data_IF_502262396263
#
_entry.id   IF_502262396263
#
_cell.length_a   1.000
_cell.length_b   1.000
_cell.length_c   1.000
_cell.angle_alpha   90.00
_cell.angle_beta   90.00
_cell.angle_gamma   90.00
#
_symmetry.space_group_name_H-M   'P 1'
#
loop_
_entity.id
_entity.type
_entity.pdbx_description
1 polymer ?
#
# COMPACT_ATOMS: atom_id res chain seq x y z
N UNK A 1 -9.58 21.81 -3.25
CA UNK A 1 -10.02 20.65 -2.86
C UNK A 1 -10.70 20.29 -1.96
N UNK A 2 -11.45 18.88 -2.69
CA UNK A 2 -12.54 18.87 -1.64
C UNK A 2 -11.75 18.09 -0.36
N UNK A 3 -12.74 18.40 0.57
CA UNK A 3 -12.50 18.09 1.92
C UNK A 3 -12.28 16.20 1.63
N UNK A 4 -11.77 15.35 2.40
CA UNK A 4 -11.33 13.92 2.20
C UNK A 4 -12.81 13.48 3.41
N UNK A 5 -13.32 12.96 3.00
CA UNK A 5 -14.30 11.48 3.40
C UNK A 5 -13.48 10.67 4.01
N UNK A 6 -13.51 10.54 5.09
CA UNK A 6 -13.25 8.92 5.81
C UNK A 6 -14.57 8.46 6.18
N UNK A 7 -14.59 7.09 5.33
CA UNK A 7 -15.73 6.39 4.97
C UNK A 7 -15.89 5.61 6.55
N UNK A 8 -17.21 5.20 7.22
CA UNK A 8 -17.35 4.57 8.34
C UNK A 8 -16.96 3.40 8.17
N UNK A 9 -16.30 3.21 9.39
CA UNK A 9 -15.62 1.55 9.53
C UNK A 9 -16.54 0.19 10.19
N UNK A 10 -15.90 -0.58 9.32
CA UNK A 10 -16.57 -1.85 9.59
C UNK A 10 -16.88 -2.50 11.50
N UNK A 11 -17.43 -3.12 11.87
CA UNK A 11 -17.21 -4.18 13.22
C UNK A 11 -17.60 -5.19 13.02
N UNK A 12 -17.01 -5.82 14.31
CA UNK A 12 -17.18 -7.65 14.23
C UNK A 12 -18.61 -7.86 13.72
N UNK A 13 -18.80 -9.01 13.13
CA UNK A 13 -20.04 -9.21 12.38
C UNK A 13 -20.43 -8.74 10.96
N UNK A 14 -19.69 -7.66 10.81
CA UNK A 14 -20.25 -7.41 9.36
C UNK A 14 -19.33 -7.87 8.46
N UNK A 15 -20.13 -7.55 7.13
CA UNK A 15 -19.57 -8.51 5.68
C UNK A 15 -18.24 -7.38 5.10
N UNK A 16 -17.66 -8.34 4.84
CA UNK A 16 -16.73 -7.24 3.97
C UNK A 16 -16.37 -7.89 2.48
N UNK A 17 -15.98 -7.06 1.97
CA UNK A 17 -15.78 -7.79 0.03
C UNK A 17 -14.33 -8.66 0.27
N UNK A 18 -13.99 -9.23 -0.90
CA UNK A 18 -12.65 -9.27 -1.03
C UNK A 18 -12.75 -9.60 -2.25
N UNK A 19 -11.91 -8.51 -3.05
CA UNK A 19 -11.94 -8.50 -4.74
C UNK A 19 -10.58 -8.38 -5.38
N UNK A 20 -10.25 -9.14 -6.62
CA UNK A 20 -9.31 -9.28 -7.24
C UNK A 20 -9.15 -8.06 -8.28
N UNK A 21 -9.19 -6.68 -8.29
CA UNK A 21 -8.83 -6.25 -9.43
C UNK A 21 -7.63 -6.24 -10.07
N UNK A 22 -6.83 -6.47 -9.58
CA UNK A 22 -5.21 -6.65 -10.34
C UNK A 22 -5.57 -8.42 -10.38
N UNK A 23 -4.14 -9.08 -9.88
CA UNK A 23 -4.31 -10.52 -10.35
C UNK A 23 -5.22 -11.81 -9.64
N UNK A 24 -6.21 -12.48 -10.49
CA UNK A 24 -6.79 -13.65 -9.68
C UNK A 24 -6.04 -14.70 -9.00
N UNK A 25 -4.92 -14.31 -8.44
CA UNK A 25 -4.64 -15.30 -7.46
C UNK A 25 -4.71 -16.47 -6.80
N UNK A 26 -6.33 -15.92 -5.81
CA UNK A 26 -6.70 -16.80 -5.39
C UNK A 26 -6.83 -18.26 -5.79
N UNK A 27 -7.06 -17.89 -7.30
CA UNK A 27 -7.34 -19.21 -8.04
C UNK A 27 -6.21 -20.22 -8.69
N UNK A 28 -5.02 -19.75 -8.11
CA UNK A 28 -3.59 -20.33 -8.16
C UNK A 28 -2.96 -20.91 -6.91
N UNK A 29 -3.42 -19.79 -5.54
CA UNK A 29 -2.88 -19.96 -4.39
C UNK A 29 -4.35 -19.78 -3.42
N UNK A 30 -5.09 -20.95 -3.37
CA UNK A 30 -6.35 -21.20 -3.27
C UNK A 30 -5.70 -21.23 -1.56
N UNK A 31 -4.79 -22.50 -0.90
CA UNK A 31 -4.68 -22.32 0.12
C UNK A 31 -4.20 -21.24 1.40
N UNK A 32 -3.01 -20.08 0.65
CA UNK A 32 -3.03 -18.95 1.15
C UNK A 32 -4.01 -18.16 1.48
N UNK A 33 -5.46 -17.97 0.66
CA UNK A 33 -6.18 -17.33 0.19
C UNK A 33 -7.53 -17.84 1.30
N UNK A 34 -7.38 -19.15 1.34
CA UNK A 34 -8.24 -19.63 2.62
C UNK A 34 -7.56 -19.44 3.89
N UNK A 35 -6.58 -19.09 4.40
CA UNK A 35 -6.00 -18.74 5.19
C UNK A 35 -5.91 -16.90 5.71
N UNK A 36 -5.95 -16.58 4.86
CA UNK A 36 -6.54 -15.00 4.92
C UNK A 36 -8.04 -14.61 5.32
N UNK A 37 -9.02 -15.75 4.25
CA UNK A 37 -10.28 -15.67 4.29
C UNK A 37 -10.95 -16.21 6.46
N UNK A 38 -9.77 -16.79 6.62
CA UNK A 38 -9.59 -17.28 8.07
C UNK A 38 -9.34 -16.41 9.01
N UNK A 39 -8.56 -15.84 9.21
CA UNK A 39 -8.45 -14.80 9.84
C UNK A 39 -8.65 -13.78 9.55
N UNK A 40 -9.38 -13.28 8.67
CA UNK A 40 -10.69 -12.68 8.83
C UNK A 40 -11.66 -12.47 9.66
N UNK A 41 -12.03 -13.88 9.50
CA UNK A 41 -13.25 -14.33 10.52
C UNK A 41 -13.12 -14.51 11.95
N UNK A 42 -11.64 -15.48 11.75
CA UNK A 42 -11.46 -15.50 13.21
C UNK A 42 -10.16 -13.99 14.12
N UNK A 43 -9.83 -13.24 13.14
CA UNK A 43 -8.87 -12.99 13.76
C UNK A 43 -9.59 -11.04 14.40
N UNK A 44 -10.45 -10.88 13.26
CA UNK A 44 -11.40 -9.21 13.31
C UNK A 44 -12.64 -9.30 13.09
N UNK A 45 -13.49 -11.03 13.33
CA UNK A 45 -14.92 -10.74 13.46
C UNK A 45 -15.52 -10.35 11.85
N UNK A 46 -14.77 -10.36 11.30
CA UNK A 46 -15.79 -9.84 9.43
C UNK A 46 -15.93 -11.14 8.97
N UNK A 47 -17.24 -11.21 7.91
CA UNK A 47 -17.35 -12.11 7.10
C UNK A 47 -16.90 -11.78 5.68
N UNK A 48 -16.00 -12.57 5.21
CA UNK A 48 -15.37 -12.30 3.75
C UNK A 48 -16.44 -12.71 2.38
N UNK A 49 -17.01 -11.89 2.12
CA UNK A 49 -17.93 -12.02 0.88
C UNK A 49 -17.26 -11.63 -0.50
N UNK A 50 -17.15 -12.84 -1.66
CA UNK A 50 -16.62 -13.29 -2.97
C UNK A 50 -17.23 -12.23 -3.91
N UNK A 51 -16.76 -11.89 -4.84
CA UNK A 51 -17.18 -11.48 -6.30
C UNK A 51 -16.73 -12.46 -6.98
N UNK A 52 -17.63 -12.61 -8.20
CA UNK A 52 -17.62 -13.82 -9.41
C UNK A 52 -16.26 -13.30 -10.02
N UNK A 53 -15.24 -12.43 -9.99
CA UNK A 53 -13.72 -12.19 -10.85
C UNK A 53 -12.81 -12.69 -9.15
N UNK A 54 -13.19 -13.23 -8.31
CA UNK A 54 -12.47 -13.10 -6.99
C UNK A 54 -11.49 -14.34 -7.12
N UNK A 55 -11.96 -15.37 -8.01
CA UNK A 55 -11.08 -16.32 -7.91
C UNK A 55 -10.63 -16.73 -9.20
N UNK A 56 -10.89 -16.00 -10.08
CA UNK A 56 -10.73 -15.80 -12.50
C UNK A 56 -9.71 -14.80 -12.62
N UNK A 57 -8.95 -16.18 -13.04
CA UNK A 57 -7.43 -15.66 -13.62
C UNK A 57 -7.61 -15.01 -15.05
N UNK A 58 -6.83 -14.02 -15.61
CA UNK A 58 -6.96 -13.47 -16.54
C UNK A 58 -8.62 -12.44 -16.90
N UNK A 59 -9.35 -12.11 -15.99
CA UNK A 59 -10.81 -11.92 -15.54
C UNK A 59 -10.80 -10.28 -16.77
N UNK A 60 -11.83 -10.32 -17.67
CA UNK A 60 -11.43 -9.27 -18.33
C UNK A 60 -11.91 -7.78 -17.76
N UNK A 61 -10.95 -7.12 -17.67
CA UNK A 61 -10.46 -5.62 -16.92
C UNK A 61 -12.20 -4.59 -16.26
N UNK A 62 -13.31 -5.18 -17.15
CA UNK A 62 -14.72 -4.69 -17.02
C UNK A 62 -15.48 -5.72 -16.41
N UNK A 63 -15.00 -6.70 -15.99
CA UNK A 63 -15.76 -7.72 -15.07
C UNK A 63 -15.21 -7.24 -13.67
N UNK A 64 -14.01 -7.21 -13.46
CA UNK A 64 -12.91 -6.87 -12.41
C UNK A 64 -13.66 -5.54 -11.55
N UNK A 65 -14.00 -4.69 -13.27
CA UNK A 65 -14.41 -3.42 -12.81
C UNK A 65 -15.63 -3.16 -11.82
N UNK A 66 -16.70 -4.11 -12.50
CA UNK A 66 -18.02 -4.12 -12.06
C UNK A 66 -18.11 -4.98 -10.88
N UNK A 67 -17.29 -6.00 -10.44
CA UNK A 67 -16.97 -6.40 -9.19
C UNK A 67 -16.53 -5.37 -7.92
N UNK A 68 -15.51 -4.60 -8.04
CA UNK A 68 -15.34 -3.21 -7.08
C UNK A 68 -16.51 -2.35 -7.31
N UNK A 69 -17.37 -2.09 -8.51
CA UNK A 69 -18.32 -1.27 -8.42
C UNK A 69 -19.75 -1.79 -7.45
N UNK A 70 -19.57 -3.43 -7.93
CA UNK A 70 -20.94 -3.79 -7.20
C UNK A 70 -21.10 -3.74 -5.44
N UNK A 71 -19.25 -4.45 -5.31
CA UNK A 71 -19.05 -4.10 -4.02
C UNK A 71 -19.09 -2.83 -2.87
N UNK A 72 -18.78 -2.06 -3.71
CA UNK A 72 -19.38 -0.41 -3.05
C UNK A 72 -20.54 -0.32 -3.54
N UNK A 73 -21.66 -0.49 -3.85
CA UNK A 73 -22.82 -0.74 -4.60
C UNK A 73 -23.96 -1.22 -3.05
N UNK A 74 -23.21 -2.41 -2.55
CA UNK A 74 -24.03 -3.00 -1.81
C UNK A 74 -24.15 -3.00 -0.14
N UNK A 75 -25.18 -2.49 -0.02
CA UNK A 75 -25.33 -1.82 1.68
C UNK A 75 -24.76 -2.83 2.68
N UNK A 76 -24.78 -4.06 2.67
CA UNK A 76 -24.28 -4.98 3.41
C UNK A 76 -23.05 -4.91 3.48
N UNK A 77 -22.16 -4.57 2.61
CA UNK A 77 -20.64 -4.56 2.65
C UNK A 77 -20.35 -2.86 3.38
N UNK A 78 -19.34 -3.60 4.26
CA UNK A 78 -18.81 -2.44 5.25
C UNK A 78 -17.65 -1.95 4.94
N UNK A 79 -16.52 -2.69 4.36
CA UNK A 79 -15.13 -2.92 3.49
C UNK A 79 -15.49 -3.32 2.51
N UNK A 80 -14.30 -3.04 1.33
CA UNK A 80 -13.41 -3.35 0.78
C UNK A 80 -11.93 -4.14 0.61
N UNK A 81 -11.45 -5.21 0.60
CA UNK A 81 -10.18 -5.57 0.79
C UNK A 81 -9.63 -6.08 -1.09
N UNK A 82 -8.33 -6.01 -1.34
CA UNK A 82 -8.33 -6.48 -2.07
C UNK A 82 -7.30 -7.76 -1.77
N UNK A 83 -7.64 -8.81 -2.70
CA UNK A 83 -6.79 -10.43 -2.67
C UNK A 83 -5.29 -10.13 -2.83
N UNK A 84 -4.58 -9.09 -4.15
CA UNK A 84 -3.50 -9.34 -3.98
C UNK A 84 -3.00 -7.99 -4.83
N UNK A 85 -1.98 -7.52 -5.63
CA UNK A 85 -1.76 -6.57 -6.77
C UNK A 85 -1.73 -7.73 -7.98
N UNK A 86 -0.77 -7.45 -9.14
CA UNK A 86 -0.68 -7.58 -10.28
C UNK A 86 0.28 -6.13 -11.09
N UNK A 87 -0.45 -6.48 -12.22
CA UNK A 87 0.48 -5.25 -13.36
C UNK A 87 -0.98 -5.06 -14.15
N UNK A 88 -1.55 -4.98 -14.04
CA UNK A 88 -2.60 -4.45 -14.98
C UNK A 88 -4.15 -3.53 -14.75
N UNK A 89 -4.07 -3.32 -13.31
CA UNK A 89 -5.20 -2.62 -13.27
C UNK A 89 -5.51 -0.91 -13.29
N UNK A 90 -4.27 -0.91 -14.21
CA UNK A 90 -4.54 0.79 -14.74
C UNK A 90 -5.23 0.41 -16.13
N UNK A 91 -5.89 -0.60 -16.29
CA UNK A 91 -7.03 -1.07 -17.61
C UNK A 91 -8.10 -1.21 -16.56
N UNK A 92 -8.23 -1.37 -15.77
CA UNK A 92 -10.20 -1.56 -14.65
C UNK A 92 -9.84 -0.43 -14.21
N UNK A 93 -9.45 0.41 -13.94
CA UNK A 93 -10.05 2.28 -13.11
C UNK A 93 -11.10 2.70 -14.15
N UNK A 94 -10.72 2.89 -15.74
CA UNK A 94 -11.42 3.30 -16.31
C UNK A 94 -12.89 2.73 -16.47
N UNK A 95 -13.23 1.92 -15.88
CA UNK A 95 -14.18 0.85 -16.17
C UNK A 95 -15.55 1.16 -14.52
N UNK A 96 -14.56 1.75 -14.08
CA UNK A 96 -15.35 2.00 -12.45
C UNK A 96 -16.10 3.01 -12.74
N UNK A 97 -17.75 2.88 -12.04
CA UNK A 97 -18.81 3.58 -11.96
C UNK A 97 -18.58 4.89 -10.75
N UNK A 98 -17.88 5.88 -11.01
CA UNK A 98 -17.69 7.07 -10.24
C UNK A 98 -18.95 7.67 -9.43
N UNK A 99 -20.00 7.92 -9.76
CA UNK A 99 -21.31 7.93 -9.02
C UNK A 99 -21.72 6.87 -8.45
N UNK A 100 -21.63 5.85 -8.49
CA UNK A 100 -22.08 4.37 -7.40
C UNK A 100 -20.85 4.51 -6.61
N UNK A 101 -19.39 4.53 -7.08
CA UNK A 101 -18.68 4.81 -5.61
C UNK A 101 -18.47 6.39 -4.47
N UNK A 102 -18.90 7.33 -5.17
CA UNK A 102 -19.36 9.06 -4.65
C UNK A 102 -20.42 8.56 -3.27
N UNK A 103 -20.90 7.64 -4.04
CA UNK A 103 -22.49 8.09 -3.13
C UNK A 103 -22.23 6.61 -2.18
N UNK A 104 -21.57 5.70 -2.60
CA UNK A 104 -21.35 4.42 -1.17
C UNK A 104 -19.94 4.83 -0.75
N UNK A 105 -19.27 5.22 -0.23
CA UNK A 105 -17.77 5.72 0.15
C UNK A 105 -17.85 4.64 1.18
N UNK A 106 -16.69 3.45 1.17
CA UNK A 106 -16.29 2.49 1.79
C UNK A 106 -14.63 2.63 2.06
N UNK A 107 -14.13 1.94 2.87
CA UNK A 107 -12.77 1.93 3.37
C UNK A 107 -12.12 0.83 2.48
N UNK A 108 -11.42 0.87 1.92
CA UNK A 108 -11.10 -0.16 0.42
C UNK A 108 -9.38 -0.36 1.15
N UNK A 109 -9.00 -1.21 1.07
CA UNK A 109 -7.46 -2.03 1.38
C UNK A 109 -6.37 -2.67 0.28
N UNK A 110 -5.32 -2.03 0.34
CA UNK A 110 -4.37 -2.25 -0.73
C UNK A 110 -2.95 -2.05 -0.97
N UNK A 111 -2.59 -2.83 -1.66
CA UNK A 111 -1.29 -1.96 -2.07
C UNK A 111 -0.70 -2.17 -3.19
N UNK A 112 0.69 -2.10 -3.52
CA UNK A 112 1.02 -2.63 -5.04
C UNK A 112 0.67 -1.96 -6.37
N UNK A 113 0.17 -2.71 -7.06
CA UNK A 113 -0.85 -2.11 -8.25
C UNK A 113 -2.32 -1.60 -8.14
N UNK A 114 -2.84 -1.91 -6.76
CA UNK A 114 -3.95 -1.47 -6.12
C UNK A 114 -3.36 0.05 -5.81
N UNK A 115 -2.85 0.56 -5.66
CA UNK A 115 -2.46 2.18 -6.42
C UNK A 115 -2.81 3.39 -7.29
N UNK A 116 -3.44 1.91 -8.14
CA UNK A 116 -4.23 2.59 -9.12
C UNK A 116 -5.45 2.70 -8.80
N UNK A 117 -6.57 2.21 -7.97
CA UNK A 117 -7.73 2.19 -7.25
C UNK A 117 -7.34 3.64 -6.24
N UNK A 118 -6.62 3.12 -5.46
CA UNK A 118 -6.19 4.16 -4.28
C UNK A 118 -6.33 5.42 -4.69
N UNK A 119 -5.29 5.88 -5.90
CA UNK A 119 -5.41 6.68 -6.67
C UNK A 119 -6.78 7.52 -7.45
N UNK A 120 -7.61 6.14 -7.72
CA UNK A 120 -9.12 6.60 -8.02
C UNK A 120 -9.80 7.05 -7.10
N UNK A 121 -10.37 6.49 -6.28
CA UNK A 121 -10.49 6.69 -4.57
C UNK A 121 -10.11 8.16 -4.32
N UNK A 122 -8.89 8.61 -4.18
CA UNK A 122 -8.28 9.82 -3.41
C UNK A 122 -8.88 11.11 -4.60
N UNK A 123 -8.81 10.71 -6.00
CA UNK A 123 -9.48 11.57 -7.05
C UNK A 123 -11.18 12.26 -6.39
N UNK A 124 -12.11 10.97 -6.40
CA UNK A 124 -13.19 10.94 -5.74
C UNK A 124 -13.17 11.33 -4.09
N UNK A 125 -11.89 12.03 -3.67
CA UNK A 125 -12.22 12.68 -2.23
C UNK A 125 -12.78 11.60 -1.13
N UNK A 126 -12.45 9.96 -1.51
CA UNK A 126 -12.69 8.92 -0.58
C UNK A 126 -11.01 8.64 -0.14
N UNK A 127 -10.97 8.68 1.05
CA UNK A 127 -9.86 7.97 2.22
C UNK A 127 -9.94 6.41 2.08
N UNK A 128 -8.41 5.98 1.30
CA UNK A 128 -8.68 4.33 1.33
C UNK A 128 -7.72 4.06 2.35
N UNK A 129 -7.12 3.00 2.00
CA UNK A 129 -5.72 2.41 2.82
C UNK A 129 -4.57 1.47 2.34
N UNK A 130 -3.42 2.23 2.18
CA UNK A 130 -2.36 1.33 1.47
C UNK A 130 -1.67 0.34 2.50
N UNK A 131 -2.31 -0.73 1.89
CA UNK A 131 -1.67 -2.54 2.48
C UNK A 131 -2.69 -2.70 3.28
N UNK A 132 -3.00 -3.93 3.71
CA UNK A 132 -3.59 -5.05 3.66
C UNK A 132 -4.73 -5.99 3.16
N UNK A 133 -3.77 -6.31 1.82
CA UNK A 133 -4.12 -7.46 0.97
C UNK A 133 -4.34 -8.49 1.53
N UNK A 134 -5.53 -9.42 1.11
CA UNK A 134 -5.46 -10.82 1.61
C UNK A 134 -4.21 -11.82 1.80
N UNK A 135 -3.92 -12.27 0.41
CA UNK A 135 -2.89 -13.17 0.30
C UNK A 135 -1.55 -13.23 0.57
N UNK A 136 -1.38 -11.74 1.05
CA UNK A 136 0.45 -11.20 1.75
C UNK A 136 -0.07 -10.67 3.09
N UNK A 137 -0.61 -10.67 3.57
CA UNK A 137 -0.82 -9.54 4.82
C UNK A 137 -1.60 -10.86 5.85
N UNK A 138 -3.09 -10.91 5.36
CA UNK A 138 -4.00 -11.91 5.65
C UNK A 138 -3.35 -13.52 5.48
N UNK A 139 -3.05 -13.79 4.86
CA UNK A 139 -2.46 -15.41 4.08
C UNK A 139 -1.06 -15.56 4.65
N UNK A 140 -0.46 -14.91 5.12
CA UNK A 140 1.12 -14.48 5.84
C UNK A 140 1.14 -16.35 6.45
N UNK A 141 2.06 -17.04 5.81
CA UNK A 141 2.59 -17.62 6.07
C UNK A 141 3.12 -18.05 7.78
N UNK A 142 2.89 -19.12 8.25
CA UNK A 142 3.12 -19.09 9.90
C UNK A 142 2.34 -18.22 10.72
N UNK A 143 2.77 -17.83 11.48
CA UNK A 143 1.63 -16.45 12.53
C UNK A 143 1.74 -15.30 11.84
N UNK A 144 0.01 -14.73 12.11
CA UNK A 144 0.36 -13.28 12.08
C UNK A 144 1.10 -12.16 13.09
N UNK A 145 1.52 -11.69 11.55
CA UNK A 145 2.51 -10.59 12.54
C UNK A 145 2.02 -9.61 12.91
N UNK A 146 1.87 -9.32 14.57
CA UNK A 146 1.61 -8.36 15.47
C UNK A 146 1.47 -6.73 14.73
N UNK A 147 2.67 -6.58 14.09
CA UNK A 147 2.77 -5.05 13.94
C UNK A 147 1.65 -4.90 12.52
N UNK A 148 1.35 -5.62 11.99
CA UNK A 148 0.49 -5.80 10.66
C UNK A 148 -0.85 -6.17 11.43
N UNK A 149 -1.01 -7.08 11.88
CA UNK A 149 -2.62 -7.25 12.52
C UNK A 149 -2.72 -6.18 13.33
N UNK A 150 -1.85 -5.38 14.58
CA UNK A 150 -2.36 -4.34 15.58
C UNK A 150 -2.82 -3.45 14.16
N UNK A 151 -2.14 -2.74 13.15
CA UNK A 151 -1.90 -1.58 12.42
C UNK A 151 -3.55 -1.88 11.35
N UNK A 152 -3.45 -3.06 11.04
CA UNK A 152 -4.80 -3.18 10.16
C UNK A 152 -6.06 -3.44 11.07
N UNK A 153 -6.01 -4.02 12.41
CA UNK A 153 -7.16 -3.62 13.39
C UNK A 153 -7.28 -2.16 13.98
N UNK A 154 -6.44 -1.27 13.63
CA UNK A 154 -6.44 -0.08 14.20
C UNK A 154 -7.46 0.62 12.73
N UNK A 155 -7.02 0.73 11.71
CA UNK A 155 -7.25 0.86 10.26
C UNK A 155 -8.76 0.42 10.10
N UNK A 156 -9.16 -0.69 10.75
CA UNK A 156 -10.55 -1.04 10.54
C UNK A 156 -11.47 -0.79 11.71
N UNK A 157 -11.03 -0.77 12.76
CA UNK A 157 -11.92 -0.39 13.95
C UNK A 157 -11.99 1.12 14.51
N UNK A 158 -10.44 1.27 14.56
CA UNK A 158 -10.71 3.00 15.02
C UNK A 158 -10.66 4.10 14.68
N UNK A 159 -10.82 5.06 15.03
CA UNK A 159 -10.95 6.93 14.44
C UNK A 159 -10.39 7.69 14.71
N UNK A 160 -9.53 8.86 14.25
CA UNK A 160 -8.75 9.99 15.11
C UNK A 160 -7.39 8.84 15.16
N UNK A 161 -6.11 9.54 15.56
CA UNK A 161 -4.72 9.70 15.17
C UNK A 161 -4.40 8.21 16.19
N UNK A 162 -3.14 8.21 15.62
CA UNK A 162 -2.73 6.80 16.04
C UNK A 162 -0.98 6.72 15.47
N UNK A 163 -0.48 6.67 16.20
CA UNK A 163 0.64 6.71 16.31
C UNK A 163 1.23 4.96 15.48
N UNK A 164 2.37 5.58 14.49
CA UNK A 164 2.77 4.41 13.71
C UNK A 164 3.93 3.76 14.65
N UNK A 165 4.71 2.42 14.43
CA UNK A 165 6.05 2.35 15.02
C UNK A 165 6.70 1.70 14.25
N UNK A 166 7.97 1.74 14.33
CA UNK A 166 9.07 0.94 13.80
C UNK A 166 9.31 -0.53 13.64
N UNK A 167 9.13 -1.49 12.95
CA UNK A 167 9.66 -2.86 12.55
C UNK A 167 10.82 -3.24 13.70
N UNK A 168 10.39 -4.40 15.04
CA UNK A 168 11.36 -4.29 15.59
C UNK A 168 12.44 -5.64 14.67
N UNK A 169 11.72 -6.42 13.62
CA UNK A 169 12.36 -7.61 12.67
C UNK A 169 11.39 -7.19 11.68
N UNK A 170 12.11 -7.51 10.49
CA UNK A 170 11.70 -7.31 8.68
C UNK A 170 12.73 -8.65 7.91
N UNK A 171 11.56 -9.01 6.71
CA UNK A 171 11.99 -9.45 5.56
C UNK A 171 11.28 -9.35 4.73
N UNK A 172 12.28 -9.68 3.74
CA UNK A 172 11.93 -9.49 1.90
C UNK A 172 11.93 -10.78 1.14
N UNK A 173 11.87 -11.92 2.02
CA UNK A 173 12.03 -12.98 1.74
C UNK A 173 10.79 -14.01 1.66
N UNK A 174 9.92 -13.88 0.95
CA UNK A 174 8.35 -14.49 1.13
C UNK A 174 8.60 -16.22 0.65
N UNK A 175 7.64 -17.06 1.63
CA UNK A 175 7.86 -18.48 1.25
C UNK A 175 7.34 -18.63 -0.19
N UNK A 176 7.11 -19.40 -0.36
CA UNK A 176 6.84 -20.49 -2.00
C UNK A 176 5.54 -20.90 -1.50
N UNK A 177 4.37 -19.86 -2.29
CA UNK A 177 2.85 -19.63 -2.02
C UNK A 177 2.43 -21.38 -2.93
N UNK A 178 3.53 -21.96 -3.91
CA UNK A 178 3.55 -23.26 -4.93
C UNK A 178 3.89 -24.34 -3.73
N UNK A 179 4.16 -24.39 -2.75
CA UNK A 179 3.94 -24.95 -1.86
C UNK A 179 3.17 -25.12 -0.40
N UNK A 180 2.04 -25.73 -0.37
CA UNK A 180 1.02 -25.23 0.81
C UNK A 180 1.99 -25.46 1.89
N UNK A 181 2.99 -26.81 2.32
CA UNK A 181 3.95 -26.87 3.67
C UNK A 181 4.44 -25.67 3.65
N UNK A 182 4.56 -24.85 3.18
CA UNK A 182 5.49 -23.47 3.53
C UNK A 182 4.74 -22.77 4.03
N UNK A 183 2.88 -22.95 4.41
CA UNK A 183 2.69 -21.80 5.23
C UNK A 183 2.57 -22.33 6.29
N UNK A 184 3.28 -23.47 6.98
CA UNK A 184 3.19 -23.93 8.43
C UNK A 184 4.45 -23.24 9.12
N UNK A 185 5.49 -22.67 8.09
CA UNK A 185 7.06 -22.39 8.10
C UNK A 185 6.76 -20.60 8.63
N UNK A 186 7.31 -20.09 9.55
CA UNK A 186 7.28 -18.63 9.78
C UNK A 186 8.70 -18.09 8.81
N UNK A 187 8.56 -17.26 7.88
CA UNK A 187 9.04 -16.55 6.86
C UNK A 187 10.78 -16.00 7.92
N UNK A 188 11.74 -16.23 6.95
CA UNK A 188 13.33 -15.60 7.17
C UNK A 188 12.73 -13.93 7.58
N UNK A 189 12.85 -14.05 9.05
CA UNK A 189 13.11 -12.43 9.52
C UNK A 189 14.47 -11.69 9.81
N UNK A 190 14.84 -10.37 9.88
CA UNK A 190 16.19 -9.78 10.36
C UNK A 190 16.09 -8.87 10.87
N UNK A 191 16.52 -8.44 11.92
CA UNK A 191 16.64 -7.32 12.81
C UNK A 191 16.25 -6.16 12.28
N UNK A 192 15.28 -5.38 12.82
CA UNK A 192 14.83 -3.97 12.40
C UNK A 192 15.51 -3.27 13.13
N UNK A 193 15.86 -1.94 12.57
CA UNK A 193 16.97 -0.83 12.54
C UNK A 193 16.56 0.32 12.89
N UNK A 194 15.23 0.04 12.71
CA UNK A 194 14.40 1.58 12.83
C UNK A 194 14.23 2.37 11.62
N UNK A 195 13.57 3.22 11.61
CA UNK A 195 13.39 4.72 10.74
C UNK A 195 14.95 5.41 10.21
N UNK A 196 14.56 5.64 9.39
CA UNK A 196 15.94 6.52 9.24
C UNK A 196 15.42 8.00 8.73
N UNK A 197 16.10 8.69 9.42
CA UNK A 197 15.58 10.49 9.37
C UNK A 197 16.63 11.49 8.12
N UNK A 198 16.25 12.10 7.47
CA UNK A 198 16.61 12.99 6.84
C UNK A 198 16.11 14.27 6.65
N UNK A 199 17.04 15.61 5.98
CA UNK A 199 16.21 16.47 6.12
C UNK A 199 16.29 17.38 7.74
N UNK A 200 15.39 18.58 7.53
CA UNK A 200 15.01 19.29 9.12
C UNK A 200 14.47 18.86 10.02
N UNK A 201 14.90 19.27 11.28
CA UNK A 201 14.18 18.54 12.54
C UNK A 201 12.76 19.46 12.54
N UNK A 202 12.04 19.76 11.34
CA UNK A 202 10.48 20.14 11.85
C UNK A 202 9.36 19.07 11.45
N UNK A 203 8.18 19.74 12.37
CA UNK A 203 6.90 18.80 12.32
C UNK A 203 6.03 19.32 11.16
N UNK A 204 5.56 18.24 9.88
CA UNK A 204 4.74 18.35 8.48
C UNK A 204 3.49 17.46 9.17
N UNK A 205 2.30 18.15 8.51
CA UNK A 205 0.73 17.95 8.76
C UNK A 205 0.51 18.03 7.09
N UNK A 206 -0.03 16.91 6.89
CA UNK A 206 -0.18 16.87 5.31
C UNK A 206 -1.46 15.67 5.16
N UNK A 207 -2.17 15.35 3.46
CA UNK A 207 -2.40 14.33 3.08
C UNK A 207 -1.53 13.31 2.76
N UNK A 208 -2.05 11.91 2.72
CA UNK A 208 -0.95 11.27 1.90
C UNK A 208 -0.99 10.94 0.97
N UNK A 209 -0.10 10.82 0.07
CA UNK A 209 -0.58 10.54 -1.39
C UNK A 209 0.88 10.17 -1.94
N UNK A 210 0.34 8.93 -3.28
CA UNK A 210 1.71 8.07 -3.68
C UNK A 210 1.59 6.82 -3.58
N UNK A 211 2.41 5.49 -3.24
CA UNK A 211 2.34 4.29 -3.60
C UNK A 211 2.94 3.61 -4.02
N UNK A 212 2.85 2.69 -4.91
CA UNK A 212 3.86 1.70 -5.32
C UNK A 212 4.59 2.54 -6.56
N UNK A 213 5.51 2.96 -6.69
CA UNK A 213 6.36 3.45 -7.31
C UNK A 213 6.99 3.41 -9.07
N UNK A 214 6.34 2.34 -9.26
CA UNK A 214 6.28 1.44 -10.74
C UNK A 214 5.06 1.49 -11.15
N UNK A 215 4.34 1.82 -9.87
CA UNK A 215 2.69 2.36 -10.66
C UNK A 215 2.41 3.41 -10.94
N UNK A 216 2.76 4.53 -10.33
CA UNK A 216 2.87 5.79 -10.11
C UNK A 216 3.64 6.23 -11.54
N UNK A 217 4.77 5.46 -11.75
CA UNK A 217 5.52 5.71 -13.16
C UNK A 217 4.35 5.89 -14.57
N UNK A 218 3.63 4.36 -14.13
CA UNK A 218 2.53 4.48 -14.90
C UNK A 218 1.30 5.05 -15.06
N UNK A 219 1.44 5.70 -13.71
CA UNK A 219 -0.21 6.62 -13.87
C UNK A 219 0.34 8.20 -14.23
N UNK A 220 1.09 8.31 -14.42
CA UNK A 220 1.72 9.54 -14.77
C UNK A 220 1.77 9.80 -16.47
N UNK A 221 2.66 8.50 -16.46
CA UNK A 221 2.54 8.41 -18.23
C UNK A 221 1.40 8.70 -18.66
N UNK A 222 0.25 8.06 -18.10
CA UNK A 222 -1.13 8.15 -18.76
C UNK A 222 -1.97 9.00 -17.98
N UNK A 223 -1.66 10.19 -17.55
CA UNK A 223 -2.15 11.35 -16.96
C UNK A 223 -3.49 11.31 -16.36
N UNK A 224 -3.10 10.42 -15.13
CA UNK A 224 -4.35 9.52 -14.10
C UNK A 224 -4.22 9.81 -12.87
N UNK A 225 -3.05 11.05 -12.28
CA UNK A 225 -2.99 11.37 -11.19
C UNK A 225 -3.49 12.64 -11.02
N UNK A 226 -3.69 13.61 -9.80
CA UNK A 226 -3.99 15.17 -9.61
C UNK A 226 -2.51 15.64 -9.92
N UNK A 227 -3.50 17.36 -10.07
CA UNK A 227 -2.14 18.37 -10.59
C UNK A 227 -1.38 18.33 -9.44
N UNK A 228 -0.20 18.68 -9.68
CA UNK A 228 0.99 19.41 -8.55
C UNK A 228 0.22 20.23 -7.81
N UNK A 229 -0.42 21.07 -8.52
CA UNK A 229 -0.89 22.56 -7.59
C UNK A 229 -2.51 21.87 -6.28
N UNK A 230 -2.81 20.47 -6.50
CA UNK A 230 -3.21 19.47 -5.97
C UNK A 230 -2.82 18.80 -4.87
N UNK A 231 -1.58 18.41 -5.23
CA UNK A 231 -0.75 17.80 -4.58
C UNK A 231 0.18 18.97 -3.43
N UNK A 232 -0.03 19.80 -3.55
CA UNK A 232 0.82 20.59 -2.80
C UNK A 232 0.54 20.86 -1.19
N UNK A 233 1.65 21.16 -0.36
CA UNK A 233 1.62 20.24 1.66
C UNK A 233 1.22 18.61 1.54
N UNK A 234 1.22 17.86 0.45
CA UNK A 234 0.76 16.34 1.00
C UNK A 234 2.10 15.54 1.27
N UNK A 235 1.82 14.86 2.04
CA UNK A 235 3.32 14.01 2.12
C UNK A 235 3.47 12.97 1.16
N UNK A 236 4.45 12.81 0.69
CA UNK A 236 4.63 11.31 -0.41
C UNK A 236 4.89 10.15 0.58
N UNK A 237 4.11 9.02 -0.11
CA UNK A 237 4.71 7.78 0.81
C UNK A 237 5.18 7.44 -0.85
N UNK A 238 6.34 7.18 -0.83
CA UNK A 238 6.57 5.67 -2.26
C UNK A 238 7.39 4.38 -1.69
N UNK A 239 6.97 3.59 -2.51
CA UNK A 239 7.88 1.82 -1.89
C UNK A 239 7.98 1.44 -3.24
N UNK A 240 8.87 0.55 -3.64
CA UNK A 240 9.15 -0.05 -4.40
C UNK A 240 8.97 -1.86 -4.56
N UNK A 241 9.04 -2.73 -5.48
CA UNK A 241 8.02 -3.70 -5.51
C UNK A 241 9.21 -5.28 -5.89
N UNK A 242 8.19 -6.29 -6.23
CA UNK A 242 9.13 -7.66 -6.16
C UNK A 242 9.97 -7.49 -7.88
N UNK A 243 9.53 -6.24 -8.63
CA UNK A 243 10.33 -6.21 -9.63
C UNK A 243 11.71 -5.97 -9.73
N UNK A 244 12.31 -5.08 -8.31
CA UNK A 244 13.33 -4.86 -7.89
C UNK A 244 13.58 -4.11 -9.12
N UNK A 245 13.35 -2.80 -9.16
CA UNK A 245 13.78 -1.83 -9.85
C UNK A 245 15.44 -1.33 -9.58
N UNK A 246 16.44 -1.48 -10.81
CA UNK A 246 17.40 -0.73 -9.81
C UNK A 246 17.42 0.56 -9.34
N UNK A 247 18.60 1.45 -8.78
CA UNK A 247 18.38 2.78 -7.80
C UNK A 247 18.63 3.80 -9.05
N UNK A 248 19.36 3.32 -10.55
CA UNK A 248 18.80 4.43 -11.72
C UNK A 248 17.25 4.06 -12.21
N UNK A 249 16.74 3.42 -12.24
CA UNK A 249 15.34 4.14 -12.27
C UNK A 249 14.50 4.31 -11.20
N UNK A 250 14.70 3.93 -10.07
CA UNK A 250 14.28 4.85 -9.24
C UNK A 250 14.08 6.27 -9.39
N UNK A 251 15.41 6.75 -9.26
CA UNK A 251 16.04 8.12 -9.65
C UNK A 251 15.59 8.14 -11.13
N UNK A 252 15.41 7.82 -11.86
CA UNK A 252 14.79 8.57 -12.74
C UNK A 252 13.26 8.54 -12.98
N UNK A 253 12.18 7.48 -12.29
CA UNK A 253 11.28 8.35 -12.00
C UNK A 253 10.85 9.10 -10.92
N UNK A 254 11.41 9.64 -10.09
CA UNK A 254 11.65 10.58 -9.29
C UNK A 254 11.91 12.11 -9.97
N UNK A 255 13.16 12.26 -10.30
CA UNK A 255 13.72 13.03 -11.22
C UNK A 255 12.04 13.47 -12.33
N UNK A 256 11.70 12.43 -13.32
CA UNK A 256 10.59 12.98 -14.28
C UNK A 256 9.49 13.55 -13.37
N UNK A 257 9.12 12.81 -12.27
CA UNK A 257 8.07 13.67 -10.86
C UNK A 257 8.20 15.41 -10.51
N UNK A 258 10.18 15.18 -10.33
CA UNK A 258 10.47 16.64 -10.33
C UNK A 258 10.23 17.46 -11.60
N UNK A 259 10.56 17.07 -12.81
CA UNK A 259 10.31 17.83 -14.01
C UNK A 259 8.79 18.09 -14.04
N UNK A 260 8.08 17.12 -13.58
CA UNK A 260 6.42 17.76 -13.75
C UNK A 260 6.09 18.66 -12.67
N UNK A 261 6.80 19.00 -11.77
CA UNK A 261 7.10 20.01 -10.35
C UNK A 261 6.01 19.41 -9.27
N UNK A 262 5.96 18.18 -8.99
CA UNK A 262 5.58 17.30 -7.96
C UNK A 262 6.29 17.42 -7.02
N UNK A 263 7.63 16.63 -6.76
CA UNK A 263 8.39 16.94 -5.87
C UNK A 263 8.52 18.17 -5.05
N UNK A 264 8.85 19.26 -5.46
CA UNK A 264 8.81 20.86 -5.00
C UNK A 264 7.40 20.77 -3.83
N UNK A 265 6.12 20.36 -4.41
CA UNK A 265 4.91 20.38 -3.53
C UNK A 265 4.87 19.30 -1.80
N UNK A 266 6.09 18.18 -1.91
CA UNK A 266 6.09 17.49 -0.64
C UNK A 266 6.78 17.27 0.29
N UNK A 267 6.43 18.62 1.19
CA UNK A 267 7.39 19.06 2.61
C UNK A 267 7.72 18.12 3.09
N UNK A 268 7.10 16.37 3.00
CA UNK A 268 7.81 15.74 3.87
C UNK A 268 7.73 14.10 2.70
N UNK A 269 8.53 13.31 2.93
CA UNK A 269 8.61 11.90 1.75
C UNK A 269 8.95 10.92 2.74
N UNK A 270 7.85 9.56 3.06
CA UNK A 270 8.14 8.34 3.39
C UNK A 270 8.54 7.50 2.62
N UNK A 271 9.70 7.03 2.23
CA UNK A 271 10.14 5.63 1.76
C UNK A 271 9.85 4.68 2.36
N UNK A 272 9.50 3.30 1.81
CA UNK A 272 9.11 1.85 1.85
C UNK A 272 10.28 1.45 2.20
N UNK A 273 10.48 0.56 2.97
CA UNK A 273 11.46 -0.58 3.31
C UNK A 273 11.58 -1.29 1.76
N UNK A 274 12.88 -1.08 1.34
CA UNK A 274 13.13 -1.21 -0.01
C UNK A 274 13.16 -3.17 -0.21
N UNK A 275 12.19 -3.75 -0.97
CA UNK A 275 12.66 -5.37 -0.75
C UNK A 275 13.73 -5.09 -2.41
N UNK A 276 14.51 -6.11 -1.56
CA UNK A 276 15.37 -6.83 -2.34
C UNK A 276 16.04 -7.98 -2.37
N UNK A 277 14.82 -8.53 -2.82
CA UNK A 277 14.96 -10.54 -2.80
C UNK A 277 13.97 -11.36 -3.57
N UNK A 278 13.76 -11.60 -4.84
CA UNK A 278 12.77 -12.37 -5.57
C UNK A 278 13.01 -13.58 -5.85
N UNK A 279 12.60 -14.66 -6.25
CA UNK A 279 12.98 -16.02 -6.45
C UNK A 279 13.37 -16.33 -7.55
N UNK A 280 13.28 -14.96 -8.94
CA UNK A 280 13.75 -15.27 -9.81
C UNK A 280 15.52 -14.68 -9.93
N UNK A 281 15.50 -13.71 -8.97
CA UNK A 281 16.74 -12.64 -7.75
C UNK A 281 17.10 -12.73 -6.40
N UNK A 282 17.68 -14.11 -5.83
CA UNK A 282 17.61 -14.24 -4.99
C UNK A 282 19.27 -13.77 -4.65
N UNK A 283 19.06 -12.24 -4.08
CA UNK A 283 20.24 -11.70 -3.70
C UNK A 283 21.02 -11.97 -2.46
N UNK A 284 21.92 -12.33 -2.07
CA UNK A 284 22.49 -12.69 -1.05
C UNK A 284 22.06 -11.58 0.25
N UNK A 285 22.40 -11.74 1.50
CA UNK A 285 22.17 -10.61 2.55
C UNK A 285 23.19 -9.50 2.35
N UNK A 286 24.04 -9.48 1.85
CA UNK A 286 25.32 -8.67 1.15
C UNK A 286 24.75 -7.89 -0.01
N UNK A 287 24.21 -8.21 -0.81
CA UNK A 287 23.64 -7.78 -1.98
C UNK A 287 22.10 -7.36 -1.58
N UNK A 288 21.60 -7.71 -0.87
CA UNK A 288 20.48 -6.82 -0.57
C UNK A 288 20.43 -5.33 0.02
N UNK A 289 21.27 -5.55 1.17
CA UNK A 289 21.81 -4.26 1.87
C UNK A 289 21.93 -3.23 1.09
N UNK A 290 23.02 -3.46 -0.21
CA UNK A 290 23.98 -2.70 -1.06
C UNK A 290 22.64 -2.40 -2.54
N UNK A 291 21.64 -3.61 -2.30
CA UNK A 291 20.55 -2.72 -3.21
C UNK A 291 19.57 -1.60 -2.54
N UNK A 292 19.36 -2.06 -1.32
CA UNK A 292 18.59 -1.23 -0.20
C UNK A 292 19.24 0.80 -0.69
N UNK A 293 20.86 0.33 0.12
CA UNK A 293 21.90 1.70 -0.14
C UNK A 293 21.69 2.15 -1.02
N UNK A 294 21.91 1.76 -2.39
CA UNK A 294 21.53 2.05 -3.86
C UNK A 294 20.11 2.92 -3.84
N UNK A 295 19.24 2.38 -3.83
CA UNK A 295 18.05 3.15 -3.98
C UNK A 295 18.17 4.30 -2.58
N UNK A 296 18.23 3.98 -1.86
CA UNK A 296 18.33 5.54 -0.46
C UNK A 296 18.83 6.26 -1.42
N UNK A 297 20.08 6.06 -2.00
CA UNK A 297 20.65 7.25 -2.33
C UNK A 297 20.76 7.56 -3.88
N UNK A 298 19.77 7.34 -4.36
CA UNK A 298 19.00 7.44 -5.74
C UNK A 298 17.86 8.46 -5.33
N UNK A 299 16.86 7.78 -4.15
CA UNK A 299 16.04 8.91 -3.87
C UNK A 299 16.66 9.86 -3.40
N UNK A 300 17.43 9.92 -2.45
CA UNK A 300 17.81 11.42 -1.98
C UNK A 300 18.72 12.34 -3.06
N UNK A 301 19.26 11.57 -3.49
CA UNK A 301 19.48 12.48 -5.25
C UNK A 301 18.57 13.05 -5.60
N UNK A 302 17.04 12.64 -5.83
CA UNK A 302 16.55 13.18 -6.56
C UNK A 302 15.84 14.39 -5.35
N UNK A 303 15.69 14.06 -3.97
CA UNK A 303 14.97 15.15 -3.46
C UNK A 303 16.28 16.35 -2.90
N UNK A 304 17.64 16.00 -3.60
CA UNK A 304 18.58 17.04 -3.25
C UNK A 304 17.89 18.03 -4.34
N UNK A 305 18.02 17.59 -5.56
CA UNK A 305 17.84 18.21 -6.75
C UNK A 305 16.16 19.46 -6.51
N UNK A 306 15.15 18.85 -6.09
CA UNK A 306 13.71 18.93 -6.64
C UNK A 306 12.62 19.42 -5.29
N UNK A 307 13.62 18.73 -4.10
CA UNK A 307 12.90 19.22 -2.83
C UNK A 307 13.71 18.83 -1.63
N UNK A 308 15.12 20.22 -1.62
CA UNK A 308 16.14 20.13 -0.61
C UNK A 308 15.34 19.88 1.08
N UNK A 309 14.36 21.15 0.93
CA UNK A 309 13.82 20.81 2.20
C UNK A 309 12.91 20.08 2.47
N UNK A 310 12.77 18.76 2.23
CA UNK A 310 11.78 18.10 2.67
C UNK A 310 12.21 17.50 4.01
N UNK A 311 11.42 16.92 4.60
CA UNK A 311 11.69 15.54 5.83
C UNK A 311 11.82 14.40 4.79
N UNK A 312 12.42 13.82 5.01
CA UNK A 312 12.82 12.31 4.76
C UNK A 312 12.28 11.37 5.86
N UNK A 313 11.71 10.38 5.38
CA UNK A 313 11.92 9.18 6.52
C UNK A 313 12.04 7.82 5.39
N UNK A 314 13.08 7.03 5.62
CA UNK A 314 13.38 5.58 5.13
C UNK A 314 13.06 4.55 5.79
N UNK A 315 12.97 3.43 5.12
CA UNK A 315 12.82 2.46 5.77
C UNK A 315 11.84 2.64 6.60
N UNK A 316 10.57 2.65 6.11
CA UNK A 316 9.04 3.00 6.68
C UNK A 316 8.75 1.44 6.51
N UNK A 317 8.05 0.48 7.34
CA UNK A 317 7.52 -0.41 7.10
C UNK A 317 5.91 -0.64 6.66
N UNK A 318 6.10 0.14 4.96
CA UNK A 318 5.42 0.30 4.09
C UNK A 318 6.14 -0.49 2.73
N UNK A 319 4.79 -0.99 1.61
CA UNK A 319 5.23 -1.54 0.75
C UNK A 319 5.51 -3.10 0.99
N UNK A 320 6.36 -3.81 -0.39
CA UNK A 320 7.00 -5.54 0.06
C UNK A 320 7.31 -6.01 0.70
N UNK A 321 7.92 -5.28 1.76
CA UNK A 321 9.04 -6.02 2.67
C UNK A 321 7.68 -6.27 3.76
N UNK A 322 7.93 -7.62 4.95
CA UNK A 322 7.42 -8.13 6.19
C UNK A 322 8.06 -7.64 7.00
N UNK A 323 7.42 -7.14 8.18
CA UNK A 323 6.10 -6.74 8.20
C UNK A 323 5.93 -5.36 7.35
N UNK A 324 3.96 -5.02 7.30
CA UNK A 324 3.52 -3.92 6.79
C UNK A 324 2.67 -3.14 8.01
N UNK A 325 3.11 -1.86 7.82
CA UNK A 325 1.68 -0.68 8.44
C UNK A 325 0.71 -0.41 7.75
N UNK A 326 -0.51 -0.22 7.99
CA UNK A 326 -1.72 0.16 6.91
C UNK A 326 -1.37 1.40 6.99
N UNK A 327 -1.11 2.63 6.22
CA UNK A 327 -1.66 3.70 6.09
C UNK A 327 -2.51 4.45 5.43
N UNK A 328 -3.77 5.41 5.67
CA UNK A 328 -4.54 5.96 4.67
C UNK A 328 -4.39 6.62 4.01
N UNK A 329 -4.43 6.00 2.71
CA UNK A 329 -4.10 6.78 1.53
C UNK A 329 -5.26 8.26 1.20
N UNK A 330 -4.90 9.70 0.88
CA UNK A 330 -5.74 10.77 0.92
C UNK A 330 -6.29 10.86 2.67
N UNK A 331 -5.34 10.58 3.58
CA UNK A 331 -5.91 10.84 4.77
C UNK A 331 -4.83 11.68 5.16
N UNK A 332 -5.06 11.94 6.95
CA UNK A 332 -4.05 13.11 7.58
C UNK A 332 -2.93 11.98 8.17
N UNK A 333 -2.19 12.79 8.03
CA UNK A 333 -0.91 12.11 8.43
C UNK A 333 0.31 13.28 9.44
N UNK A 334 1.19 13.01 10.53
CA UNK A 334 1.88 13.99 10.91
C UNK A 334 2.84 13.02 10.93
N UNK A 335 4.09 13.50 10.09
CA UNK A 335 5.54 13.19 10.23
C UNK A 335 6.19 14.34 10.97
N UNK A 336 6.79 14.08 12.37
CA UNK A 336 7.71 14.99 13.68
C UNK A 336 9.01 14.34 13.37
N UNK A 337 9.65 15.20 12.66
CA UNK A 337 11.29 14.81 12.72
C UNK A 337 11.91 15.50 13.95
N UNK A 338 11.47 15.99 14.78
CA UNK A 338 11.90 16.53 16.48
C UNK A 338 11.71 15.20 16.99
N UNK A 339 10.77 14.84 17.19
CA UNK A 339 10.38 13.75 18.28
C UNK A 339 10.65 12.02 17.38
N UNK A 340 10.84 12.22 16.22
CA UNK A 340 10.54 10.87 15.17
C UNK A 340 9.65 10.06 15.12
N UNK A 341 8.35 10.90 15.40
CA UNK A 341 7.54 9.80 15.31
C UNK A 341 6.43 10.44 13.66
N UNK A 342 5.77 9.35 13.25
CA UNK A 342 4.90 9.06 12.68
C UNK A 342 3.36 8.56 12.92
N UNK A 343 2.53 9.77 13.13
CA UNK A 343 1.09 9.52 12.99
C UNK A 343 -0.11 9.60 11.81
N UNK A 344 -0.54 8.78 11.99
CA UNK A 344 -1.55 8.88 10.84
C UNK A 344 -3.72 9.27 11.74
N UNK A 345 -3.92 9.15 10.80
CA UNK A 345 -5.24 9.53 11.10
C UNK A 345 -6.16 8.34 10.05
N UNK A 346 -7.08 7.50 11.10
CA UNK A 346 -8.07 6.50 10.53
C UNK A 346 -9.21 6.95 10.83
#
# INVERSE_FOLDING_TARGET
MTSPSYPPKPRPGDRVAVVSPSAGLPALFPHVYELGLRRLREEFGLEPVEYPTTRVLGADPRDRARDLTAAFADPTITAVLATVGGDDLITVTPHLDDAVLRANPKPYFGYSDNTNVLNHLYRLGIVSYHGGSVLVHLGRPGSPHPLTFDSLRAALFTSGWYDLTPAPQWGDRPNDWHDPAALADEPEMLPGEGWRWQGPATVVQGRTWGGNLEILHWLLAADRVPAAGELAGSVLMVETSEELPPATEVFRILRNMGERGLLAGFPAVLVGRVKAWDFERPHSPEERRAWADAQREAVSRALATYAPDAVVVFDVDLGHTDPQLIVPYGGEIRVDAVERRISVRY
#
